data_IF_126772107134
#
_entry.id   IF_126772107134
#
_cell.length_a   1.000
_cell.length_b   1.000
_cell.length_c   1.000
_cell.angle_alpha   90.00
_cell.angle_beta   90.00
_cell.angle_gamma   90.00
#
_symmetry.space_group_name_H-M   'P 1'
#
loop_
_entity.id
_entity.type
_entity.pdbx_description
1 polymer ?
#
# COMPACT_ATOMS: atom_id res chain seq x y z
N UNK A 1 14.51 10.51 5.37
CA UNK A 1 14.65 9.52 4.52
C UNK A 1 14.02 8.32 5.66
N UNK A 2 13.25 7.63 5.39
CA UNK A 2 12.30 6.80 6.16
C UNK A 2 13.56 5.53 6.57
N UNK A 3 13.49 5.16 7.87
CA UNK A 3 14.17 4.05 8.42
C UNK A 3 14.20 2.60 7.89
N UNK A 4 14.86 1.86 7.48
CA UNK A 4 14.33 0.90 6.68
C UNK A 4 14.75 0.24 7.77
N UNK A 5 14.51 -0.53 9.06
CA UNK A 5 14.04 -0.87 9.82
C UNK A 5 13.01 -0.93 10.78
N UNK A 6 12.34 0.13 10.19
CA UNK A 6 11.02 0.47 10.51
C UNK A 6 10.07 -0.45 10.49
N UNK A 7 9.02 -1.37 11.81
CA UNK A 7 8.61 -2.32 11.14
C UNK A 7 7.59 -1.93 10.48
N UNK A 8 7.23 -2.89 9.46
CA UNK A 8 5.89 -2.74 9.11
C UNK A 8 4.28 -2.30 9.51
N UNK A 9 3.48 -1.91 9.29
CA UNK A 9 2.27 -1.76 9.98
C UNK A 9 1.40 -3.25 10.24
N UNK A 10 1.74 -3.80 9.29
CA UNK A 10 0.57 -5.06 9.19
C UNK A 10 1.18 -6.52 9.90
N UNK A 11 2.85 -6.81 9.29
CA UNK A 11 3.37 -7.70 9.62
C UNK A 11 4.66 -7.74 10.84
N UNK A 12 4.75 -6.38 11.13
CA UNK A 12 5.75 -5.89 11.85
C UNK A 12 7.44 -6.42 10.86
N UNK A 13 7.60 -6.83 9.93
CA UNK A 13 9.17 -7.26 9.40
C UNK A 13 9.42 -5.74 9.27
N UNK A 14 11.00 -5.63 9.13
CA UNK A 14 11.28 -4.36 8.50
C UNK A 14 11.01 -3.84 6.98
N UNK A 15 10.57 -2.47 6.75
CA UNK A 15 9.89 -2.09 5.58
C UNK A 15 10.98 -1.79 4.89
N UNK A 16 12.29 -1.99 4.61
CA UNK A 16 13.46 -1.95 3.80
C UNK A 16 13.50 -0.26 3.25
N UNK A 17 14.61 -0.39 1.89
CA UNK A 17 15.26 0.63 1.45
C UNK A 17 14.06 1.43 0.85
N UNK A 18 13.09 0.45 0.17
CA UNK A 18 11.99 2.07 -0.31
C UNK A 18 10.00 0.95 -0.01
N UNK A 19 9.95 1.85 1.33
CA UNK A 19 8.62 1.01 1.85
C UNK A 19 7.54 1.76 0.93
N UNK A 20 6.29 0.91 0.91
CA UNK A 20 4.90 0.78 -0.15
C UNK A 20 4.69 1.87 1.12
N UNK A 21 4.00 2.62 0.67
CA UNK A 21 3.33 4.13 1.39
C UNK A 21 1.38 3.64 0.83
N UNK A 22 1.01 4.26 2.42
CA UNK A 22 -0.79 4.52 1.93
C UNK A 22 -0.94 6.34 2.63
N UNK A 23 -1.07 6.88 1.92
CA UNK A 23 -1.16 8.17 2.95
C UNK A 23 -2.65 8.62 3.49
N UNK A 24 -2.89 8.68 4.62
CA UNK A 24 -4.29 9.04 5.25
C UNK A 24 -4.55 9.86 5.54
N UNK A 25 -6.08 10.60 6.23
CA UNK A 25 -5.71 11.95 6.58
C UNK A 25 -5.40 12.03 7.90
N UNK A 26 -4.95 11.24 8.38
CA UNK A 26 -4.36 11.23 10.03
C UNK A 26 -2.77 10.51 9.96
N UNK A 27 -2.67 9.62 9.15
CA UNK A 27 -1.07 9.66 9.07
C UNK A 27 -0.56 8.70 7.63
N UNK A 28 0.73 9.02 7.05
CA UNK A 28 1.11 8.38 5.98
C UNK A 28 1.71 6.88 7.03
N UNK A 29 1.15 5.39 6.31
CA UNK A 29 1.70 4.29 6.60
C UNK A 29 2.73 3.47 5.97
N UNK A 30 3.50 3.22 6.22
CA UNK A 30 4.29 2.53 5.69
C UNK A 30 4.63 0.69 5.91
N UNK A 31 4.85 0.19 4.20
CA UNK A 31 4.58 -1.36 4.77
C UNK A 31 6.10 -1.91 3.78
N UNK A 32 6.47 -3.35 3.91
CA UNK A 32 7.54 -4.13 3.20
C UNK A 32 6.76 -4.09 1.98
N UNK A 33 5.87 -4.71 1.70
CA UNK A 33 5.47 -5.04 0.02
C UNK A 33 4.19 -4.59 0.00
N UNK A 34 3.38 -4.43 -1.41
CA UNK A 34 2.02 -4.03 -2.00
C UNK A 34 1.09 -5.13 -1.49
N UNK A 35 1.54 -6.67 -0.51
CA UNK A 35 0.57 -7.58 -0.35
C UNK A 35 -0.07 -7.24 1.16
N UNK A 36 1.40 -6.08 2.15
CA UNK A 36 0.83 -5.93 3.40
C UNK A 36 0.01 -4.70 3.08
N UNK A 37 0.22 -3.78 2.16
CA UNK A 37 -0.32 -2.37 1.97
C UNK A 37 -1.78 -2.74 1.18
N UNK A 38 -2.05 -3.62 0.76
CA UNK A 38 -3.31 -4.03 -0.11
C UNK A 38 -4.36 -4.57 1.13
N UNK A 39 -4.10 -5.57 1.70
CA UNK A 39 -4.46 -6.11 2.85
C UNK A 39 -4.92 -4.99 4.16
N UNK A 40 -4.35 -4.58 4.25
CA UNK A 40 -4.31 -2.88 4.94
C UNK A 40 -5.85 -2.01 4.67
N UNK A 41 -5.76 -2.00 3.57
CA UNK A 41 -6.48 -1.39 2.68
C UNK A 41 -8.00 -2.03 2.94
N UNK A 42 -8.25 -3.33 2.87
CA UNK A 42 -9.08 -4.11 2.64
C UNK A 42 -9.72 -4.42 3.95
N UNK A 43 -8.82 -4.45 5.15
CA UNK A 43 -9.38 -4.78 6.74
C UNK A 43 -9.72 -3.15 7.22
N UNK A 44 -8.88 -2.08 6.40
CA UNK A 44 -9.60 -0.70 6.80
C UNK A 44 -10.73 -0.07 6.19
N UNK A 45 -11.29 -1.04 4.86
CA UNK A 45 -12.24 -0.28 3.86
C UNK A 45 -11.94 0.77 3.09
N UNK A 46 -10.13 1.27 3.01
CA UNK A 46 -9.92 1.78 2.24
C UNK A 46 -10.00 1.97 0.93
N UNK A 47 -10.87 2.34 0.40
CA UNK A 47 -10.98 2.56 -1.44
C UNK A 47 -9.86 3.82 -1.56
N UNK A 48 -8.44 3.36 -1.96
CA UNK A 48 -7.52 4.29 -2.41
C UNK A 48 -8.69 3.88 -3.88
N UNK A 49 -8.90 5.27 -4.35
CA UNK A 49 -9.90 5.66 -5.81
C UNK A 49 -7.84 5.39 -6.18
N UNK A 50 -7.76 4.77 -7.02
CA UNK A 50 -6.35 4.83 -7.84
C UNK A 50 -6.64 6.47 -8.81
N UNK A 51 -5.72 6.92 -8.56
CA UNK A 51 -5.48 8.25 -9.82
C UNK A 51 -5.26 7.67 -10.96
N UNK A 52 -6.07 6.67 -12.00
CA UNK A 52 -6.20 6.22 -12.97
C UNK A 52 -6.28 4.59 -13.68
N UNK A 53 -7.11 4.14 -12.46
CA UNK A 53 -7.34 2.94 -12.88
C UNK A 53 -8.77 2.34 -13.61
N UNK A 54 -8.31 3.40 -15.08
CA UNK A 54 -9.50 2.97 -16.07
C UNK A 54 -8.77 2.04 -16.80
N UNK A 55 -9.39 1.09 -17.13
CA UNK A 55 -9.47 0.06 -18.67
C UNK A 55 -8.85 -1.41 -18.74
N UNK A 56 -9.45 -1.86 -17.45
CA UNK A 56 -9.38 -3.53 -18.20
C UNK A 56 -10.23 -4.03 -19.42
N UNK A 57 -10.39 -2.99 -20.85
CA UNK A 57 -10.80 -3.37 -21.65
C UNK A 57 -10.17 -4.83 -22.68
N UNK A 58 -10.90 -5.63 -22.05
CA UNK A 58 -11.12 -6.74 -22.99
C UNK A 58 -11.55 -6.92 -24.46
N UNK A 59 -10.47 -6.61 -25.35
CA UNK A 59 -10.67 -6.55 -26.59
C UNK A 59 -10.46 -8.00 -26.73
N UNK A 60 -11.72 -9.25 -27.02
CA UNK A 60 -11.21 -10.44 -28.05
C UNK A 60 -10.99 -10.24 -29.51
N UNK A 61 -10.26 -10.46 -30.17
CA UNK A 61 -9.92 -10.67 -31.42
C UNK A 61 -10.20 -12.12 -31.78
#
# INVERSE_FOLDING_TARGET
MSDPNQPCELCALPVGVKPFTLATPEKTFEFCCEGCKGIYQMLHQINETPPGAGQNANTKS
#
